data_IF_077915305150
#
_entry.id   IF_077915305150
#
_cell.length_a   1.000
_cell.length_b   1.000
_cell.length_c   1.000
_cell.angle_alpha   90.00
_cell.angle_beta   90.00
_cell.angle_gamma   90.00
#
_symmetry.space_group_name_H-M   'P 1'
#
loop_
_entity.id
_entity.type
_entity.pdbx_description
1 polymer ?
#
# COMPACT_ATOMS: atom_id res chain seq x y z
N UNK A 1 0.61 21.65 -24.71
CA UNK A 1 0.93 20.87 -23.27
C UNK A 1 0.65 22.17 -22.40
N UNK A 2 -0.40 21.94 -21.34
CA UNK A 2 -0.54 22.70 -20.48
C UNK A 2 0.33 22.91 -19.13
N UNK A 3 1.25 23.85 -18.90
CA UNK A 3 1.96 23.43 -17.55
C UNK A 3 1.60 23.70 -16.63
N UNK A 4 2.17 22.75 -15.20
CA UNK A 4 1.52 22.70 -14.42
C UNK A 4 1.76 24.31 -13.53
N UNK A 5 0.69 24.64 -13.19
CA UNK A 5 0.32 26.09 -12.14
C UNK A 5 1.14 25.81 -10.87
N UNK A 6 2.30 25.79 -10.37
CA UNK A 6 2.88 25.73 -9.28
C UNK A 6 2.28 26.45 -8.13
N UNK A 7 1.59 27.83 -8.33
CA UNK A 7 0.88 28.46 -7.22
C UNK A 7 -0.50 28.32 -6.72
N UNK A 8 -1.07 27.29 -8.23
CA UNK A 8 -2.35 27.18 -7.57
C UNK A 8 -2.76 25.77 -6.87
N UNK A 9 -1.23 24.83 -6.81
CA UNK A 9 -0.45 23.84 -6.70
C UNK A 9 -0.71 23.68 -4.68
N UNK A 10 0.17 24.83 -4.74
CA UNK A 10 0.55 25.38 -3.46
C UNK A 10 -0.53 25.65 -2.42
N UNK A 11 -1.60 26.52 -3.36
CA UNK A 11 -3.22 26.95 -2.67
C UNK A 11 -3.47 25.70 -2.80
N UNK A 12 -3.57 24.76 -3.47
CA UNK A 12 -4.19 23.57 -2.96
C UNK A 12 -3.80 22.38 -1.92
N UNK A 13 -2.73 22.61 -1.55
CA UNK A 13 -1.93 21.57 -0.78
C UNK A 13 -2.16 22.53 0.95
N UNK A 14 -2.06 24.02 0.72
CA UNK A 14 -2.74 24.95 2.00
C UNK A 14 -3.97 24.31 2.52
N UNK A 15 -4.93 24.43 1.34
CA UNK A 15 -5.87 24.35 1.68
C UNK A 15 -6.63 22.84 2.53
N UNK A 16 -5.80 21.73 2.00
CA UNK A 16 -6.01 20.61 2.41
C UNK A 16 -5.54 20.43 3.86
N UNK A 17 -4.26 21.21 4.13
CA UNK A 17 -3.51 21.21 5.47
C UNK A 17 -4.39 21.83 6.46
N UNK A 18 -4.91 23.17 6.21
CA UNK A 18 -5.61 23.61 6.69
C UNK A 18 -7.55 22.84 7.27
N UNK A 19 -7.88 21.69 6.19
CA UNK A 19 -8.75 21.18 6.48
C UNK A 19 -8.14 19.52 7.45
N UNK A 20 -6.92 19.62 7.95
CA UNK A 20 -6.87 18.57 9.08
C UNK A 20 -6.22 17.35 8.25
N UNK A 21 -6.55 17.37 6.55
CA UNK A 21 -6.08 16.22 6.24
C UNK A 21 -4.57 15.49 6.48
N UNK A 22 -4.23 13.96 6.77
CA UNK A 22 -3.47 13.47 7.35
C UNK A 22 -2.62 13.20 6.65
N UNK A 23 -3.08 12.88 5.11
CA UNK A 23 -2.52 12.40 4.06
C UNK A 23 -2.65 13.03 2.52
N UNK A 24 -1.73 12.95 1.46
CA UNK A 24 -2.32 13.77 0.36
C UNK A 24 -1.91 12.56 -0.70
N UNK A 25 -2.73 12.81 -1.58
CA UNK A 25 -2.74 11.87 -2.97
C UNK A 25 -2.35 12.97 -4.09
N UNK A 26 -1.86 12.44 -5.13
CA UNK A 26 -1.30 13.63 -6.44
C UNK A 26 -1.20 12.46 -7.24
N UNK A 27 -2.36 12.63 -8.39
CA UNK A 27 -2.86 11.91 -9.30
C UNK A 27 -3.60 13.08 -10.62
N UNK A 28 -2.60 12.71 -11.41
CA UNK A 28 -3.21 13.51 -12.64
C UNK A 28 -2.87 12.30 -13.80
N UNK A 29 -4.20 12.64 -14.92
CA UNK A 29 -4.09 11.92 -16.01
C UNK A 29 -2.59 12.04 -16.85
N UNK A 30 -2.98 10.98 -17.30
CA UNK A 30 -1.43 10.13 -18.40
C UNK A 30 -0.22 10.38 -17.43
N UNK A 31 -0.09 10.61 -16.11
CA UNK A 31 0.89 10.55 -15.68
C UNK A 31 1.67 9.11 -15.61
N UNK A 32 1.30 8.13 -15.97
CA UNK A 32 1.79 6.67 -15.82
C UNK A 32 2.98 6.64 -17.59
N UNK A 33 2.46 7.48 -18.60
CA UNK A 33 3.14 7.92 -19.80
C UNK A 33 4.14 9.41 -19.52
N UNK A 34 3.72 10.27 -18.76
CA UNK A 34 4.66 11.16 -18.65
C UNK A 34 4.20 11.66 -17.29
N UNK A 35 5.07 11.29 -15.91
CA UNK A 35 4.82 11.44 -14.66
C UNK A 35 5.40 12.91 -14.42
N UNK A 36 5.94 13.65 -15.86
CA UNK A 36 7.03 15.43 -14.65
C UNK A 36 6.26 15.95 -13.60
N UNK A 37 4.38 16.40 -14.27
CA UNK A 37 3.91 16.81 -13.33
C UNK A 37 3.88 16.29 -12.05
N UNK A 38 3.38 15.10 -11.81
CA UNK A 38 3.36 14.74 -10.13
C UNK A 38 4.17 14.86 -9.61
N UNK A 39 6.10 14.24 -10.66
CA UNK A 39 6.90 14.35 -9.61
C UNK A 39 7.35 16.44 -9.12
N UNK A 40 6.80 16.75 -10.16
CA UNK A 40 6.80 18.11 -9.67
C UNK A 40 6.27 18.95 -8.52
N UNK A 41 4.84 18.18 -8.95
CA UNK A 41 3.75 18.30 -7.82
C UNK A 41 4.13 17.70 -6.60
N UNK A 42 4.75 16.42 -6.49
CA UNK A 42 5.45 15.52 -4.93
C UNK A 42 6.55 16.50 -4.57
N UNK A 43 7.19 17.25 -5.58
CA UNK A 43 8.38 18.20 -4.68
C UNK A 43 8.00 19.48 -3.74
N UNK A 44 6.51 19.93 -4.69
CA UNK A 44 6.28 21.47 -3.55
C UNK A 44 5.44 21.18 -2.99
N UNK A 45 4.82 19.22 -2.58
CA UNK A 45 4.39 18.54 -1.75
C UNK A 45 5.28 18.89 -0.22
N UNK A 46 6.30 18.08 -0.78
CA UNK A 46 7.70 17.74 0.00
C UNK A 46 8.16 18.90 1.02
N UNK A 47 7.81 20.36 0.37
CA UNK A 47 7.85 21.67 1.08
C UNK A 47 6.97 22.49 1.95
N UNK A 48 5.60 21.99 1.51
CA UNK A 48 4.98 22.19 2.43
C UNK A 48 3.95 21.43 3.53
N UNK A 49 3.85 20.35 3.48
CA UNK A 49 3.52 19.03 3.85
C UNK A 49 3.99 18.47 5.32
N UNK A 50 3.40 18.99 6.72
CA UNK A 50 3.51 18.10 7.53
C UNK A 50 4.33 17.06 7.81
N UNK A 51 4.00 16.04 6.90
CA UNK A 51 4.75 14.38 7.42
C UNK A 51 5.09 13.89 5.69
N UNK A 52 5.31 12.94 6.13
CA UNK A 52 5.58 11.85 5.03
C UNK A 52 4.75 11.37 3.97
N UNK A 53 3.61 11.50 4.64
CA UNK A 53 2.45 11.06 3.68
C UNK A 53 1.48 11.63 2.32
N UNK A 54 2.60 11.70 1.28
CA UNK A 54 2.68 11.85 0.00
C UNK A 54 2.54 10.79 -0.92
N UNK A 55 1.61 10.27 -1.24
CA UNK A 55 0.91 9.46 -2.80
C UNK A 55 0.95 9.48 -3.91
N UNK A 56 2.02 9.26 -4.69
CA UNK A 56 1.56 9.73 -6.13
C UNK A 56 1.26 8.72 -7.01
N UNK A 57 0.27 8.77 -7.87
CA UNK A 57 -0.25 7.77 -8.44
C UNK A 57 0.45 6.79 -9.19
N UNK A 58 1.17 7.46 -9.99
CA UNK A 58 2.63 7.12 -11.12
C UNK A 58 3.21 5.98 -10.24
N UNK A 59 3.88 6.23 -9.13
CA UNK A 59 4.96 5.65 -8.76
C UNK A 59 4.29 4.36 -7.93
N UNK A 60 3.01 4.48 -7.80
CA UNK A 60 2.12 2.94 -6.78
C UNK A 60 1.93 2.20 -8.12
N UNK A 61 0.95 2.37 -8.92
CA UNK A 61 0.95 1.77 -10.11
C UNK A 61 1.28 2.45 -11.46
N UNK A 62 1.49 2.09 -12.35
CA UNK A 62 1.99 2.65 -14.17
C UNK A 62 0.83 1.97 -14.95
N UNK A 63 -0.32 2.07 -14.49
CA UNK A 63 -1.44 2.08 -15.55
C UNK A 63 -1.95 3.16 -16.36
N UNK A 64 -2.44 2.77 -17.53
CA UNK A 64 -3.12 3.44 -18.15
C UNK A 64 -4.45 4.03 -17.39
N UNK A 65 -4.81 3.01 -16.47
CA UNK A 65 -6.32 3.49 -16.04
C UNK A 65 -6.30 4.64 -15.08
N UNK A 66 -6.81 5.59 -15.74
CA UNK A 66 -7.13 6.70 -13.91
C UNK A 66 -7.81 6.59 -12.97
N UNK A 67 -8.95 5.64 -12.96
CA UNK A 67 -9.99 5.18 -12.14
C UNK A 67 -9.16 3.99 -11.02
N UNK A 68 -8.72 2.77 -11.98
CA UNK A 68 -7.88 2.12 -10.88
C UNK A 68 -7.30 2.89 -10.47
N UNK A 69 -5.76 3.40 -10.76
CA UNK A 69 -4.68 4.01 -10.41
C UNK A 69 -4.73 4.70 -9.57
N UNK A 70 -6.18 5.59 -9.34
CA UNK A 70 -6.37 6.80 -8.25
C UNK A 70 -6.91 6.47 -7.04
N UNK A 71 -8.09 4.63 -7.60
CA UNK A 71 -8.29 4.13 -5.86
C UNK A 71 -7.24 3.62 -5.35
N UNK A 72 -5.99 2.84 -6.11
CA UNK A 72 -5.33 2.38 -5.42
C UNK A 72 -4.12 3.09 -4.67
N UNK A 73 -4.09 4.88 -5.19
CA UNK A 73 -3.15 5.37 -4.67
C UNK A 73 -4.16 6.15 -3.38
N UNK A 74 -5.42 6.13 -3.44
CA UNK A 74 -6.65 6.56 -2.15
C UNK A 74 -6.37 5.40 -1.27
N UNK A 75 -6.18 4.14 -1.18
CA UNK A 75 -6.56 3.23 -0.88
C UNK A 75 -5.11 3.64 0.05
N UNK A 76 -3.84 3.07 -0.68
CA UNK A 76 -2.49 3.57 0.17
C UNK A 76 -2.31 4.64 1.03
N UNK A 77 -3.13 6.27 0.55
CA UNK A 77 -2.59 7.28 1.12
C UNK A 77 -3.63 6.99 2.50
N UNK A 78 -5.10 6.37 2.48
CA UNK A 78 -5.55 5.92 3.61
C UNK A 78 -5.05 5.30 4.53
N UNK A 79 -4.45 3.87 4.12
CA UNK A 79 -3.76 2.89 5.04
C UNK A 79 -2.40 3.16 5.71
N UNK A 80 -1.44 4.03 4.85
CA UNK A 80 -0.63 4.36 5.44
C UNK A 80 -0.11 5.02 6.60
N UNK A 81 -0.72 5.82 7.17
CA UNK A 81 -0.35 6.25 8.29
C UNK A 81 -1.10 5.23 9.64
N UNK A 82 -2.23 4.48 9.36
CA UNK A 82 -2.76 3.17 9.95
C UNK A 82 -1.06 2.13 10.53
N UNK A 83 -1.17 1.77 9.21
CA UNK A 83 0.16 0.92 9.45
C UNK A 83 1.41 1.30 9.87
N UNK A 84 1.94 2.51 9.77
CA UNK A 84 2.94 2.90 9.72
C UNK A 84 3.15 2.88 11.39
N UNK A 85 2.30 3.76 12.15
CA UNK A 85 2.09 3.80 13.49
C UNK A 85 2.04 2.33 14.46
N UNK A 86 1.14 1.28 13.65
CA UNK A 86 1.45 -0.01 14.52
C UNK A 86 2.68 -0.84 14.03
N UNK A 87 3.13 -1.27 13.04
CA UNK A 87 4.31 -1.71 12.44
C UNK A 87 5.20 -0.76 13.67
N UNK A 88 5.69 0.62 13.62
CA UNK A 88 6.71 1.30 14.57
C UNK A 88 6.42 0.75 15.89
N UNK A 89 4.99 0.95 16.55
CA UNK A 89 5.18 0.59 17.58
C UNK A 89 5.64 -0.65 17.79
N UNK A 90 4.71 -1.81 17.22
CA UNK A 90 5.21 -3.07 17.55
C UNK A 90 6.88 -3.50 17.10
N UNK A 91 7.34 -2.81 16.30
CA UNK A 91 9.23 -2.99 16.32
C UNK A 91 9.27 -2.51 17.15
N UNK A 92 9.70 -1.08 18.06
CA UNK A 92 9.75 -0.75 19.10
C UNK A 92 9.62 -1.67 20.21
N UNK A 93 8.68 -1.71 20.57
CA UNK A 93 8.18 -2.98 21.46
C UNK A 93 9.09 -4.58 21.74
N UNK A 94 9.10 -4.66 20.24
CA UNK A 94 10.17 -6.32 20.21
C UNK A 94 11.28 -6.03 20.42
N UNK A 95 11.80 -4.49 19.53
CA UNK A 95 13.38 -4.26 20.05
C UNK A 95 13.81 -4.27 21.89
N UNK A 96 12.85 -3.65 22.56
CA UNK A 96 12.74 -3.13 24.05
C UNK A 96 12.85 -4.37 24.93
N UNK A 97 12.71 -5.92 23.95
CA UNK A 97 12.80 -7.07 24.95
C UNK A 97 13.43 -7.96 24.20
N UNK A 98 14.25 -7.55 23.74
CA UNK A 98 15.41 -8.16 23.01
C UNK A 98 15.70 -8.42 21.65
N UNK A 99 14.52 -8.49 20.77
CA UNK A 99 14.48 -9.32 19.38
C UNK A 99 14.95 -8.49 18.66
N UNK A 100 16.05 -8.72 18.32
CA UNK A 100 17.24 -8.06 17.58
C UNK A 100 17.23 -8.41 15.64
N UNK A 101 16.37 -9.94 15.39
CA UNK A 101 16.12 -9.74 13.66
C UNK A 101 15.21 -9.41 13.17
N UNK A 102 14.80 -9.76 11.80
CA UNK A 102 14.09 -9.00 10.50
C UNK A 102 12.12 -9.21 11.25
N UNK A 103 11.36 -7.79 11.88
CA UNK A 103 10.32 -8.16 11.39
C UNK A 103 9.94 -8.23 10.34
N UNK A 104 9.38 -9.28 9.60
CA UNK A 104 8.61 -9.34 7.86
C UNK A 104 7.23 -9.35 8.28
N UNK A 105 6.80 -8.76 7.33
CA UNK A 105 4.66 -9.18 7.32
C UNK A 105 4.61 -9.14 5.46
N UNK A 106 3.51 -10.37 5.71
CA UNK A 106 2.93 -10.64 4.63
C UNK A 106 2.06 -9.70 3.75
N UNK A 107 2.51 -9.62 2.46
CA UNK A 107 2.00 -9.18 1.30
C UNK A 107 0.91 -9.75 0.75
N UNK A 108 -0.17 -9.00 0.24
CA UNK A 108 -1.27 -10.00 -0.37
C UNK A 108 -0.74 -10.57 -1.40
N UNK A 109 -0.01 -10.76 -2.47
CA UNK A 109 0.84 -11.59 -3.22
C UNK A 109 1.31 -13.34 -2.58
N UNK A 110 1.18 -13.24 -1.22
CA UNK A 110 1.80 -13.84 -0.31
C UNK A 110 3.22 -14.39 -0.29
N UNK A 111 3.99 -13.19 -0.57
CA UNK A 111 5.72 -12.74 -0.17
C UNK A 111 5.19 -12.22 1.29
N UNK A 112 6.52 -12.04 1.74
CA UNK A 112 6.90 -11.28 2.86
C UNK A 112 7.71 -9.95 2.62
N UNK A 113 7.93 -9.12 3.07
CA UNK A 113 8.21 -8.00 2.84
C UNK A 113 9.09 -7.23 4.50
N UNK A 114 10.24 -6.79 4.70
CA UNK A 114 10.32 -6.37 5.46
C UNK A 114 9.94 -5.28 6.50
N UNK A 115 9.30 -5.19 7.32
CA UNK A 115 8.43 -3.79 8.12
C UNK A 115 9.10 -2.61 8.00
N UNK A 116 10.08 -2.20 7.56
CA UNK A 116 10.83 -1.08 7.51
C UNK A 116 10.48 -0.36 5.96
N UNK A 117 9.87 -1.32 4.87
CA UNK A 117 9.63 -1.15 3.66
C UNK A 117 8.30 -1.19 3.56
N UNK A 118 7.00 -1.82 4.51
CA UNK A 118 5.81 -1.81 3.87
C UNK A 118 5.21 -0.83 4.13
N UNK A 119 5.50 0.57 4.73
CA UNK A 119 4.68 1.51 4.97
C UNK A 119 4.38 2.51 3.61
N UNK A 120 5.53 2.30 2.52
CA UNK A 120 5.19 3.18 1.13
C UNK A 120 4.42 2.26 0.32
N UNK A 121 4.14 0.89 0.49
CA UNK A 121 3.73 0.23 -0.24
C UNK A 121 2.45 -0.41 0.63
N UNK A 122 2.01 0.60 1.20
CA UNK A 122 0.45 0.25 2.19
C UNK A 122 -0.41 -0.84 1.66
N UNK A 123 -1.01 -0.29 0.21
CA UNK A 123 -1.56 -1.15 -0.21
C UNK A 123 -2.07 -2.62 -0.83
N UNK A 124 -0.20 -2.98 -1.03
CA UNK A 124 -0.34 -4.26 -1.15
C UNK A 124 -0.08 -5.17 0.34
N UNK A 125 -0.28 -4.46 0.96
CA UNK A 125 -0.68 -5.42 2.19
C UNK A 125 -1.96 -6.02 2.50
N UNK A 126 -2.88 -5.28 1.69
CA UNK A 126 -4.38 -5.74 1.37
C UNK A 126 -4.59 -6.86 1.06
N UNK A 127 -5.10 -7.69 1.71
CA UNK A 127 -5.70 -9.83 1.48
C UNK A 127 -4.40 -9.99 2.09
N UNK A 128 -3.57 -9.79 2.86
CA UNK A 128 -2.17 -10.36 3.64
C UNK A 128 -2.52 -11.82 4.32
N UNK A 129 -3.79 -11.69 5.01
CA UNK A 129 -4.23 -12.87 6.00
C UNK A 129 -4.54 -13.66 4.82
N UNK A 130 -5.58 -13.64 3.98
CA UNK A 130 -6.13 -14.36 3.10
C UNK A 130 -5.22 -15.56 2.18
N UNK A 131 -4.00 -14.36 1.34
CA UNK A 131 -3.21 -14.80 0.68
C UNK A 131 -2.12 -16.19 0.92
N UNK A 132 -1.86 -15.64 2.89
CA UNK A 132 -0.84 -16.22 3.74
C UNK A 132 -1.68 -17.93 3.98
N UNK A 133 -3.07 -17.56 3.82
CA UNK A 133 -4.07 -18.59 4.21
C UNK A 133 -3.33 -19.89 2.88
N UNK A 134 -3.95 -19.46 1.97
CA UNK A 134 -3.56 -20.09 0.42
C UNK A 134 -1.88 -20.41 0.25
N UNK A 135 -1.25 -19.80 0.61
CA UNK A 135 0.14 -20.66 0.47
C UNK A 135 0.15 -21.59 1.41
N UNK A 136 -0.40 -21.70 2.29
CA UNK A 136 -0.29 -22.45 3.66
C UNK A 136 -1.32 -23.88 3.50
N UNK A 137 -2.19 -23.58 2.28
CA UNK A 137 -2.75 -24.39 2.08
C UNK A 137 -2.52 -25.24 0.53
N UNK A 138 -1.55 -24.17 -0.01
CA UNK A 138 -0.38 -24.87 -1.41
C UNK A 138 0.20 -25.64 -1.11
N UNK A 139 1.40 -25.41 -0.09
CA UNK A 139 1.58 -26.33 1.07
C UNK A 139 1.29 -27.73 1.37
N UNK A 140 0.50 -27.40 2.26
CA UNK A 140 0.09 -28.52 2.66
C UNK A 140 -0.77 -29.75 1.90
N UNK A 141 -1.46 -29.46 0.78
CA UNK A 141 -1.99 -30.04 -0.45
C UNK A 141 -0.82 -30.69 -1.01
N UNK A 142 0.07 -29.95 -1.43
CA UNK A 142 1.21 -30.56 -2.26
C UNK A 142 1.64 -31.84 -1.79
N UNK A 143 1.84 -31.27 -0.01
CA UNK A 143 2.25 -32.33 0.66
C UNK A 143 1.57 -33.88 0.64
N UNK A 144 0.21 -33.48 0.83
CA UNK A 144 -0.64 -34.33 0.71
C UNK A 144 -1.26 -35.23 -0.77
N UNK A 145 0.19 -34.81 -1.55
CA UNK A 145 -0.38 -35.39 -3.22
C UNK A 145 -1.77 -34.77 -3.37
N UNK A 146 -2.39 -33.69 -3.38
CA UNK A 146 -3.57 -32.72 -3.95
C UNK A 146 -2.72 -31.28 -5.01
N UNK A 147 -3.03 -31.16 -5.99
CA UNK A 147 -2.11 -30.10 -6.90
C UNK A 147 -3.39 -29.25 -6.88
N UNK A 148 -4.79 -29.33 -6.76
CA UNK A 148 -5.77 -28.89 -7.23
C UNK A 148 -6.89 -28.53 -5.80
N UNK A 149 -7.01 -27.52 -5.47
CA UNK A 149 -7.70 -26.92 -3.80
C UNK A 149 -8.99 -25.84 -4.09
N UNK A 150 -9.35 -26.28 -3.09
CA UNK A 150 -10.46 -24.72 -2.59
C UNK A 150 -10.41 -24.45 -1.62
N UNK A 151 -9.96 -22.90 -0.91
CA UNK A 151 -9.74 -23.13 0.11
C UNK A 151 -10.84 -21.83 0.86
N UNK A 152 -11.73 -22.70 1.97
CA UNK A 152 -12.75 -22.04 2.55
C UNK A 152 -12.77 -21.46 4.46
N UNK A 153 -12.16 -20.37 4.31
CA UNK A 153 -11.65 -19.29 5.57
C UNK A 153 -12.70 -18.68 6.00
N UNK A 154 -13.74 -18.95 6.94
CA UNK A 154 -14.78 -18.69 7.21
C UNK A 154 -13.98 -17.94 9.09
N UNK A 155 -14.42 -16.15 8.81
CA UNK A 155 -14.44 -16.05 10.51
C UNK A 155 -15.60 -15.18 10.82
N UNK A 156 -15.98 -14.73 11.71
CA UNK A 156 -16.84 -13.75 12.42
C UNK A 156 -17.43 -12.66 11.48
N UNK A 157 -16.71 -12.33 10.71
CA UNK A 157 -17.02 -10.85 9.80
C UNK A 157 -17.00 -11.36 7.97
N UNK A 158 -16.02 -12.22 8.32
CA UNK A 158 -15.75 -12.59 6.48
C UNK A 158 -15.37 -14.07 6.00
N UNK A 159 -15.89 -14.30 5.00
CA UNK A 159 -15.60 -15.68 4.23
C UNK A 159 -14.39 -15.41 2.93
N UNK A 160 -13.66 -16.22 3.02
CA UNK A 160 -12.26 -16.07 2.03
C UNK A 160 -12.24 -17.27 1.06
N UNK A 161 -12.45 -17.19 0.53
CA UNK A 161 -12.52 -18.83 -0.71
C UNK A 161 -11.46 -18.09 -2.06
N UNK A 162 -10.56 -19.43 -1.78
CA UNK A 162 -9.53 -19.23 -3.15
C UNK A 162 -9.91 -20.45 -4.06
N UNK A 163 -9.09 -20.08 -5.44
CA UNK A 163 -8.53 -21.37 -6.39
C UNK A 163 -7.43 -21.77 -5.86
N UNK A 164 -6.96 -22.94 -5.65
CA UNK A 164 -5.45 -23.14 -5.87
C UNK A 164 -5.44 -24.38 -7.05
N UNK A 165 -4.50 -24.20 -8.02
CA UNK A 165 -5.01 -24.87 -9.07
C UNK A 165 -3.27 -25.30 -9.47
N UNK A 166 -2.70 -26.91 -9.71
CA UNK A 166 -1.37 -26.78 -10.11
C UNK A 166 -0.06 -26.68 -9.37
N UNK A 167 -0.59 -26.76 -7.32
CA UNK A 167 1.11 -25.93 -6.39
C UNK A 167 2.20 -27.01 -7.07
#
# INVERSE_FOLDING_TARGET
>A
RIPLDEAEMRAAISQLIEAGCESLVIHFLHSYANPAHERRAAEIAAELWPNGYVTTGHALLSEAREFERGVTASVNASVQPILERYVERLRKELASKGYARDFLIMNGNGGMISARFVTRESAKTVMSGPASGVIAAAYTGKRAGFENLVTYDMGGTSTDVALIRNA
#
